data_IF_127662911171
#
_entry.id   IF_127662911171
#
_cell.length_a   1.000
_cell.length_b   1.000
_cell.length_c   1.000
_cell.angle_alpha   90.00
_cell.angle_beta   90.00
_cell.angle_gamma   90.00
#
_symmetry.space_group_name_H-M   'P 1'
#
loop_
_entity.id
_entity.type
_entity.pdbx_description
1 polymer ?
#
# COMPACT_ATOMS: atom_id res chain seq x y z
N UNK A 1 -35.75 -20.80 14.27
CA UNK A 1 -34.75 -20.52 13.44
C UNK A 1 -33.36 -21.37 13.13
N UNK A 2 -33.14 -22.01 12.16
CA UNK A 2 -31.75 -22.68 12.08
C UNK A 2 -30.76 -21.42 11.99
N UNK A 3 -29.74 -20.80 12.77
CA UNK A 3 -28.63 -20.06 12.10
C UNK A 3 -27.97 -21.18 11.39
N UNK A 4 -27.91 -21.18 9.95
CA UNK A 4 -27.00 -21.98 9.26
C UNK A 4 -25.34 -21.54 9.41
N UNK A 5 -24.55 -22.50 10.17
CA UNK A 5 -23.40 -21.70 10.09
C UNK A 5 -22.72 -21.92 9.18
N UNK A 6 -22.19 -20.96 8.53
CA UNK A 6 -21.74 -20.79 7.09
C UNK A 6 -19.95 -20.63 7.25
N UNK A 7 -19.63 -22.43 7.50
CA UNK A 7 -18.51 -22.88 7.56
C UNK A 7 -17.40 -22.57 6.06
N UNK A 8 -18.13 -21.63 5.06
CA UNK A 8 -17.17 -21.74 4.10
C UNK A 8 -16.16 -20.46 4.16
N UNK A 9 -16.05 -19.77 5.16
CA UNK A 9 -15.26 -18.20 5.52
C UNK A 9 -13.94 -18.38 4.36
N UNK A 10 -13.32 -19.38 4.83
CA UNK A 10 -11.72 -19.43 4.29
C UNK A 10 -11.51 -19.54 2.63
N UNK A 11 -12.83 -20.70 1.97
CA UNK A 11 -12.77 -20.50 0.90
C UNK A 11 -13.19 -19.20 0.05
N UNK A 12 -14.73 -18.81 0.85
CA UNK A 12 -15.07 -17.39 0.45
C UNK A 12 -14.00 -16.45 -0.18
N UNK A 13 -13.56 -16.04 1.16
CA UNK A 13 -12.61 -15.38 1.31
C UNK A 13 -11.33 -15.29 0.09
N UNK A 14 -10.85 -16.88 -0.37
CA UNK A 14 -10.05 -16.85 -1.19
C UNK A 14 -10.38 -16.14 -2.50
N UNK A 15 -11.57 -16.45 -2.90
CA UNK A 15 -12.77 -16.17 -3.98
C UNK A 15 -12.40 -14.31 -4.10
N UNK A 16 -13.31 -14.02 -2.86
CA UNK A 16 -12.96 -12.50 -2.59
C UNK A 16 -11.66 -12.02 -3.00
N UNK A 17 -10.29 -12.48 -2.74
CA UNK A 17 -8.91 -12.19 -2.91
C UNK A 17 -9.08 -12.40 -3.97
N UNK A 18 -9.22 -13.57 -5.07
CA UNK A 18 -9.11 -13.67 -6.11
C UNK A 18 -9.81 -12.66 -7.02
N UNK A 19 -10.85 -12.32 -6.97
CA UNK A 19 -11.62 -11.40 -7.42
C UNK A 19 -10.69 -9.43 -7.21
N UNK A 20 -10.63 -9.51 -5.93
CA UNK A 20 -10.09 -8.37 -5.43
C UNK A 20 -9.29 -7.93 -6.56
N UNK A 21 -7.87 -9.36 -6.41
CA UNK A 21 -6.89 -9.24 -7.41
C UNK A 21 -7.17 -8.83 -9.13
N UNK A 22 -8.30 -9.57 -9.46
CA UNK A 22 -8.97 -9.24 -11.42
C UNK A 22 -9.35 -7.53 -11.63
N UNK A 23 -9.75 -7.24 -10.28
CA UNK A 23 -10.19 -5.74 -10.33
C UNK A 23 -8.96 -4.68 -10.27
N UNK A 24 -7.85 -5.36 -9.60
CA UNK A 24 -6.85 -4.44 -9.70
C UNK A 24 -5.84 -4.42 -10.88
N UNK A 25 -5.97 -5.58 -11.56
CA UNK A 25 -5.39 -5.43 -12.67
C UNK A 25 -6.15 -5.16 -13.69
N UNK A 26 -7.17 -5.04 -13.98
CA UNK A 26 -8.13 -4.19 -15.16
C UNK A 26 -7.42 -2.64 -14.95
N UNK A 27 -8.01 -2.25 -13.91
CA UNK A 27 -7.65 -0.93 -13.20
C UNK A 27 -6.67 -0.22 -13.77
N UNK A 28 -5.06 -1.39 -13.52
CA UNK A 28 -3.55 -1.61 -13.82
C UNK A 28 -3.85 -1.05 -15.24
N UNK A 29 -4.21 -2.21 -16.15
CA UNK A 29 -4.35 -1.74 -17.50
C UNK A 29 -5.23 -0.56 -17.90
N UNK A 30 -6.28 -0.44 -17.46
CA UNK A 30 -6.41 1.22 -18.51
C UNK A 30 -5.48 2.36 -17.79
N UNK A 31 -4.55 2.34 -16.51
CA UNK A 31 -3.59 3.63 -16.41
C UNK A 31 -2.81 3.33 -17.47
N UNK A 32 -2.22 2.01 -17.63
CA UNK A 32 -1.34 1.31 -19.05
C UNK A 32 -1.79 1.89 -20.54
N UNK A 33 -3.14 1.64 -20.87
CA UNK A 33 -3.79 2.04 -21.97
C UNK A 33 -3.82 3.87 -22.40
N UNK A 34 -4.15 4.55 -20.43
CA UNK A 34 -4.17 6.09 -20.93
C UNK A 34 -3.33 6.35 -21.41
N UNK A 35 -3.40 7.53 -22.87
CA UNK A 35 -2.38 8.45 -23.43
C UNK A 35 -1.53 9.07 -22.41
N UNK A 36 -2.50 9.58 -21.12
CA UNK A 36 -2.15 10.64 -20.59
C UNK A 36 -0.73 10.21 -19.60
N UNK A 37 -0.51 8.63 -19.24
CA UNK A 37 0.71 8.14 -18.34
C UNK A 37 1.77 7.55 -19.34
N UNK A 38 0.93 7.62 -20.41
CA UNK A 38 2.36 7.05 -21.83
C UNK A 38 3.79 7.53 -21.73
N UNK A 39 3.95 8.47 -21.15
CA UNK A 39 5.62 8.98 -20.71
C UNK A 39 6.29 8.46 -19.76
N UNK A 40 5.71 7.82 -19.08
CA UNK A 40 6.76 7.21 -17.49
C UNK A 40 6.67 5.28 -18.22
N UNK A 41 7.98 5.63 -18.58
CA UNK A 41 8.48 4.38 -19.19
C UNK A 41 8.24 3.49 -18.00
N UNK A 42 8.53 3.87 -16.58
CA UNK A 42 8.52 2.91 -15.36
C UNK A 42 6.84 2.78 -15.16
N UNK A 43 6.17 2.73 -15.53
CA UNK A 43 4.49 2.91 -15.28
C UNK A 43 4.42 1.34 -14.98
N UNK A 44 4.82 0.23 -15.92
CA UNK A 44 4.28 -1.03 -15.50
C UNK A 44 4.98 -1.48 -13.99
N UNK A 45 5.95 -1.27 -14.01
CA UNK A 45 6.41 -1.61 -12.97
C UNK A 45 6.00 -0.96 -11.08
N UNK A 46 5.73 0.37 -11.95
CA UNK A 46 5.06 1.34 -10.41
C UNK A 46 3.98 0.44 -10.59
N UNK A 47 3.15 0.48 -11.14
CA UNK A 47 1.80 -0.36 -10.88
C UNK A 47 1.91 -1.26 -10.14
N UNK A 48 2.52 -2.68 -10.64
CA UNK A 48 2.79 -3.74 -9.73
C UNK A 48 3.51 -3.07 -8.15
N UNK A 49 4.01 -2.41 -8.02
CA UNK A 49 4.26 -2.07 -6.86
C UNK A 49 3.26 -1.82 -6.13
N UNK A 50 2.58 -0.86 -6.60
CA UNK A 50 1.09 -0.03 -5.96
C UNK A 50 0.57 -1.02 -5.86
N UNK A 51 0.30 -2.22 -6.18
CA UNK A 51 -0.65 -3.25 -5.94
C UNK A 51 -0.15 -4.23 -4.85
N UNK A 52 0.66 -4.37 -4.79
CA UNK A 52 1.40 -5.15 -3.31
C UNK A 52 1.41 -3.93 -2.49
N UNK A 53 1.05 -2.80 -2.18
CA UNK A 53 1.58 -1.72 -1.17
C UNK A 53 -0.07 -1.58 -0.70
N UNK A 54 -1.52 -2.27 -1.18
CA UNK A 54 -2.57 -1.55 -1.15
C UNK A 54 -3.09 -2.30 0.94
N UNK A 55 -2.86 -2.23 1.80
CA UNK A 55 -2.75 -1.69 2.57
C UNK A 55 -2.64 -0.32 3.39
N UNK A 56 -3.42 0.76 3.17
CA UNK A 56 -2.88 2.05 3.89
C UNK A 56 -3.47 1.61 5.34
N UNK A 57 -4.01 1.16 5.70
CA UNK A 57 -3.70 0.56 7.20
C UNK A 57 -2.45 -0.42 7.78
N UNK A 58 -2.11 -0.82 7.22
CA UNK A 58 -0.95 -1.83 7.46
C UNK A 58 0.62 -1.31 7.21
N UNK A 59 0.47 0.03 6.31
CA UNK A 59 1.42 1.07 6.23
C UNK A 59 1.28 2.18 6.92
N UNK A 60 0.30 2.70 7.59
CA UNK A 60 0.59 3.51 9.04
C UNK A 60 0.40 2.98 9.87
N UNK A 61 0.59 1.74 10.02
CA UNK A 61 0.78 1.03 11.48
C UNK A 61 1.97 0.44 11.14
N UNK A 62 3.04 0.56 9.88
CA UNK A 62 4.53 0.00 10.01
C UNK A 62 4.87 1.26 9.95
N UNK A 63 4.24 2.75 10.05
CA UNK A 63 4.98 4.41 10.33
C UNK A 63 5.66 4.57 11.38
N UNK A 64 5.03 3.53 12.66
CA UNK A 64 5.02 3.85 13.87
C UNK A 64 4.49 5.17 14.47
N UNK A 65 4.01 6.28 13.30
CA UNK A 65 3.32 7.65 13.45
C UNK A 65 2.14 7.22 13.93
N UNK A 66 1.81 7.68 15.13
CA UNK A 66 -0.02 7.77 15.68
C UNK A 66 -0.71 8.77 15.25
N UNK A 67 -0.87 8.25 13.93
CA UNK A 67 -2.61 9.52 13.15
C UNK A 67 -3.63 9.26 13.98
N UNK A 68 -3.75 10.85 14.24
CA UNK A 68 -5.43 10.91 15.49
C UNK A 68 -6.20 10.09 13.75
N UNK A 69 -7.61 9.99 14.20
CA UNK A 69 -8.83 10.05 13.54
C UNK A 69 -9.33 11.43 12.42
N UNK A 70 -9.09 12.11 13.27
CA UNK A 70 -9.07 13.61 11.95
C UNK A 70 -7.82 13.44 10.96
N UNK A 71 -6.66 13.36 11.54
CA UNK A 71 -5.62 13.24 10.35
C UNK A 71 -5.84 12.26 9.63
N UNK A 72 -6.04 11.20 9.86
CA UNK A 72 -6.49 10.00 8.61
C UNK A 72 -7.83 10.72 7.58
N UNK A 73 -9.03 11.06 8.21
CA UNK A 73 -10.07 11.60 7.63
C UNK A 73 -9.66 12.95 6.57
N UNK A 74 -8.34 13.51 7.30
CA UNK A 74 -8.11 15.10 6.28
C UNK A 74 -7.16 14.17 5.25
N UNK A 75 -6.09 13.06 5.72
CA UNK A 75 -5.90 12.26 4.30
C UNK A 75 -6.22 11.65 3.24
N UNK A 76 -7.76 11.38 4.05
CA UNK A 76 -8.36 10.63 3.05
C UNK A 76 -9.42 11.40 2.38
N UNK A 77 -9.82 12.99 2.25
CA UNK A 77 -10.36 13.93 2.34
C UNK A 77 -9.60 14.22 0.99
N UNK A 78 -8.12 14.58 1.23
CA UNK A 78 -7.30 14.94 -0.47
C UNK A 78 -7.21 14.25 -0.98
N UNK A 79 -7.49 13.24 -0.86
CA UNK A 79 -7.35 11.65 -2.05
C UNK A 79 -8.60 11.50 -2.60
N UNK A 80 -9.29 11.26 -1.61
CA UNK A 80 -10.35 10.66 -2.05
C UNK A 80 -11.38 11.85 -3.27
N UNK A 81 -11.73 11.22 -4.77
CA UNK A 81 -12.75 11.27 -5.72
C UNK A 81 -14.40 11.91 -5.40
N UNK A 82 -14.76 10.74 -3.89
CA UNK A 82 -16.03 10.76 -3.36
C UNK A 82 -16.37 11.70 -1.82
N UNK A 83 -16.69 10.70 -1.12
CA UNK A 83 -17.94 11.02 0.37
C UNK A 83 -16.05 11.47 1.14
N UNK A 84 -15.14 10.99 1.19
CA UNK A 84 -14.29 11.31 1.85
C UNK A 84 -13.78 10.50 2.82
N UNK A 85 -14.57 9.87 2.93
CA UNK A 85 -14.39 8.53 4.23
C UNK A 85 -13.38 7.16 4.06
N UNK A 86 -13.33 7.47 2.80
CA UNK A 86 -12.49 6.33 1.57
C UNK A 86 -12.22 6.82 0.67
N UNK A 87 -10.92 5.76 -0.11
CA UNK A 87 -10.42 6.05 -1.46
C UNK A 87 -10.26 5.29 -2.02
N UNK A 88 -10.31 4.94 -3.46
CA UNK A 88 -10.28 4.16 -4.05
C UNK A 88 -8.78 3.14 -4.81
N UNK A 89 -8.96 2.37 -5.57
CA UNK A 89 -7.44 1.84 -5.86
C UNK A 89 -6.73 3.30 -7.04
N UNK A 90 -7.96 3.97 -7.86
CA UNK A 90 -7.93 4.44 -8.42
C UNK A 90 -7.56 5.73 -8.56
N UNK A 91 -7.82 6.13 -6.96
CA UNK A 91 -7.83 7.46 -6.14
C UNK A 91 -6.14 7.76 -5.90
N UNK A 92 -6.03 6.08 -5.29
CA UNK A 92 -4.33 6.13 -5.19
C UNK A 92 -3.54 6.62 -5.90
N UNK A 93 -3.91 5.58 -7.50
CA UNK A 93 -2.75 5.53 -8.47
C UNK A 93 -2.71 6.78 -9.19
N UNK A 94 -3.96 7.60 -8.90
CA UNK A 94 -4.30 9.53 -9.96
C UNK A 94 -3.36 10.35 -9.03
N UNK A 95 -3.36 10.18 -7.24
CA UNK A 95 -2.51 10.78 -6.47
C UNK A 95 -0.66 10.63 -6.73
N UNK A 96 -0.52 8.98 -6.73
CA UNK A 96 0.86 8.72 -6.55
C UNK A 96 1.38 9.04 -7.85
N UNK A 97 0.98 8.96 -9.49
CA UNK A 97 1.24 9.21 -10.46
C UNK A 97 1.23 10.96 -11.11
N UNK A 98 0.10 10.87 -10.43
CA UNK A 98 -0.39 12.59 -10.65
C UNK A 98 0.88 13.78 -9.94
N UNK A 99 1.10 15.34 -10.72
CA UNK A 99 1.90 16.54 -10.14
C UNK A 99 1.01 16.74 -9.12
N UNK A 100 0.10 16.71 -8.57
CA UNK A 100 -0.52 17.21 -7.10
C UNK A 100 0.21 16.43 -6.40
N UNK A 101 0.90 17.20 -5.71
CA UNK A 101 1.44 16.78 -4.23
C UNK A 101 0.05 16.47 -2.91
N UNK A 102 0.05 15.12 -2.47
CA UNK A 102 -1.08 15.25 -1.22
C UNK A 102 0.47 14.82 0.07
N UNK A 103 -0.25 14.93 1.01
CA UNK A 103 0.70 14.50 2.48
C UNK A 103 0.55 13.65 2.36
N UNK A 104 -0.21 12.62 2.17
CA UNK A 104 -0.52 11.23 2.00
C UNK A 104 1.14 10.60 1.22
N UNK A 105 1.28 11.31 -0.01
CA UNK A 105 2.19 10.78 -1.17
C UNK A 105 3.62 11.35 -0.92
N UNK A 106 3.70 12.50 -0.22
CA UNK A 106 5.17 12.78 1.13
C UNK A 106 5.17 11.65 1.65
N UNK A 107 4.33 11.19 2.77
CA UNK A 107 4.22 10.09 3.83
C UNK A 107 5.05 9.07 2.90
N UNK A 108 4.57 8.73 1.73
CA UNK A 108 4.73 7.28 1.01
C UNK A 108 6.29 7.04 0.60
N UNK A 109 6.62 8.30 -0.70
CA UNK A 109 7.94 8.65 -0.81
C UNK A 109 8.65 8.56 -0.12
N UNK A 110 8.98 9.48 1.25
CA UNK A 110 9.79 9.52 2.50
C UNK A 110 10.64 7.96 2.72
N UNK A 111 9.35 7.53 3.16
CA UNK A 111 9.54 6.02 3.56
C UNK A 111 10.12 5.24 2.44
N UNK A 112 9.69 4.97 1.52
CA UNK A 112 10.75 4.15 0.43
C UNK A 112 12.29 4.54 0.18
N UNK A 113 11.89 5.93 0.34
CA UNK A 113 13.55 6.22 0.15
C UNK A 113 14.41 6.17 1.75
N UNK A 114 13.86 5.99 3.03
CA UNK A 114 13.86 5.95 4.06
C UNK A 114 13.98 4.34 4.13
N UNK A 115 13.96 3.50 3.73
CA UNK A 115 14.39 1.81 3.22
C UNK A 115 15.89 1.80 2.70
N UNK A 116 16.34 2.48 2.28
CA UNK A 116 18.02 2.39 1.80
C UNK A 116 18.94 2.08 2.93
N UNK A 117 18.76 2.00 4.28
CA UNK A 117 19.35 1.06 5.35
C UNK A 117 18.93 0.33 5.82
N UNK A 118 18.68 -0.85 5.03
CA UNK A 118 18.57 -2.27 5.68
C UNK A 118 20.30 -2.39 5.96
N UNK A 119 20.38 -2.13 7.56
CA UNK A 119 21.84 -2.34 7.71
C UNK A 119 22.00 -4.09 7.39
N UNK A 120 23.63 -4.44 6.98
CA UNK A 120 23.48 -5.50 6.72
C UNK A 120 23.69 -6.33 8.23
N UNK A 121 22.64 -7.44 7.69
CA UNK A 121 22.24 -8.47 8.99
C UNK A 121 23.71 -9.05 8.87
N UNK A 122 24.73 -9.29 9.61
CA UNK A 122 25.53 -10.09 9.64
C UNK A 122 25.25 -10.87 10.70
N UNK A 123 25.19 -12.23 10.52
CA UNK A 123 25.53 -12.62 12.17
C UNK A 123 26.18 -12.16 12.99
N UNK A 124 25.41 -12.19 14.44
CA UNK A 124 26.22 -11.55 15.04
C UNK A 124 27.93 -12.49 15.75
N UNK A 125 28.39 -11.88 15.85
CA UNK A 125 29.87 -12.95 16.08
C UNK A 125 29.48 -13.29 17.27
N UNK A 126 30.06 -14.37 17.44
CA UNK A 126 30.11 -15.38 18.57
C UNK A 126 31.21 -15.10 19.52
N UNK A 127 30.47 -14.33 20.03
CA UNK A 127 31.86 -14.16 21.59
C UNK A 127 32.09 -15.65 21.86
N UNK A 128 33.52 -15.93 21.87
CA UNK A 128 34.01 -16.32 22.55
C UNK A 128 34.27 -16.33 24.12
N UNK A 129 34.77 -17.64 24.95
CA UNK A 129 34.63 -16.89 26.32
C UNK A 129 36.16 -16.57 26.60
N UNK A 130 36.81 -16.55 25.85
CA UNK A 130 38.17 -15.76 25.95
C UNK A 130 37.93 -14.33 26.33
N UNK A 131 36.72 -13.48 25.71
CA UNK A 131 36.33 -12.26 26.16
C UNK A 131 35.91 -11.79 27.13
N UNK A 132 35.35 -12.65 28.32
CA UNK A 132 34.92 -12.24 29.49
C UNK A 132 36.43 -11.40 30.56
N UNK A 133 36.30 -10.12 30.76
CA UNK A 133 37.05 -9.83 32.37
C UNK A 133 37.36 -10.47 33.08
#
# INVERSE_FOLDING_TARGET
MSQSRDLQGGKAFGLLKAQQEERLDEINKQFLDDPKYSSDEDLPSKLEAFKNIMSLKRMLEKLGVPKTHLELKKLIKEVSSGSGETFSYTDFLRMMLGKRSAILKMILMYEEKAREQEKPTGVPAKKAISELP
#
